data_IF_734560481264
#
_entry.id   IF_734560481264
#
_cell.length_a   1.000
_cell.length_b   1.000
_cell.length_c   1.000
_cell.angle_alpha   90.00
_cell.angle_beta   90.00
_cell.angle_gamma   90.00
#
_symmetry.space_group_name_H-M   'P 1'
#
loop_
_entity.id
_entity.type
_entity.pdbx_description
1 polymer ?
#
# COMPACT_ATOMS: atom_id res chain seq x y z
N UNK A 1 16.68 3.72 18.64
CA UNK A 1 16.73 3.59 16.72
C UNK A 1 16.98 4.47 16.57
N UNK A 2 17.87 4.62 14.81
CA UNK A 2 18.03 5.96 14.34
C UNK A 2 16.36 6.48 14.22
N UNK A 3 16.25 8.04 13.75
CA UNK A 3 15.15 8.73 13.56
C UNK A 3 14.57 7.75 12.09
N UNK A 4 15.35 8.04 11.17
CA UNK A 4 15.52 7.87 10.11
C UNK A 4 15.26 6.07 9.88
N UNK A 5 15.22 5.35 10.47
CA UNK A 5 14.96 3.95 10.19
C UNK A 5 14.10 3.95 11.07
N UNK A 6 13.51 4.66 12.02
CA UNK A 6 11.78 4.79 12.56
C UNK A 6 11.07 5.06 11.81
N UNK A 7 11.46 6.28 10.65
CA UNK A 7 10.37 6.76 9.62
C UNK A 7 10.33 5.62 8.90
N UNK A 8 11.40 4.83 8.40
CA UNK A 8 11.11 4.06 7.62
C UNK A 8 10.26 3.08 7.75
N UNK A 9 10.58 2.61 8.96
CA UNK A 9 9.61 1.17 9.56
C UNK A 9 8.67 1.59 9.94
N UNK A 10 7.72 2.62 10.17
CA UNK A 10 6.59 3.50 9.97
C UNK A 10 5.72 3.69 8.87
N UNK A 11 6.65 3.81 7.67
CA UNK A 11 5.91 3.98 6.52
C UNK A 11 5.45 2.55 5.76
N UNK A 12 6.70 1.74 5.95
CA UNK A 12 6.70 0.55 5.53
C UNK A 12 5.27 -0.26 6.44
N UNK A 13 5.16 0.09 7.50
CA UNK A 13 4.02 -0.34 8.52
C UNK A 13 2.59 0.35 7.98
N UNK A 14 2.65 1.62 7.43
CA UNK A 14 1.79 1.94 6.87
C UNK A 14 1.09 1.43 5.33
N UNK A 15 2.54 1.25 4.58
CA UNK A 15 2.25 0.66 3.18
C UNK A 15 1.37 -0.66 3.45
N UNK A 16 1.84 -1.64 4.44
CA UNK A 16 1.49 -2.59 4.75
C UNK A 16 0.02 -2.83 5.25
N UNK A 17 -0.33 -1.46 6.26
CA UNK A 17 -1.49 -1.61 6.69
C UNK A 17 -3.02 -0.96 5.35
N UNK A 18 -2.24 -0.47 4.55
CA UNK A 18 -3.09 0.60 3.26
C UNK A 18 -3.68 -1.50 2.27
N UNK A 19 -2.62 -2.21 2.04
CA UNK A 19 -2.50 -3.39 1.72
C UNK A 19 -3.15 -4.32 2.57
N UNK A 20 -3.35 -4.39 3.30
CA UNK A 20 -4.76 -5.21 4.48
C UNK A 20 -6.02 -4.45 4.29
N UNK A 21 -5.76 -3.49 4.04
CA UNK A 21 -7.65 -2.94 4.26
C UNK A 21 -7.93 -3.50 2.62
N UNK A 22 -7.20 -3.44 2.05
CA UNK A 22 -7.19 -3.21 -0.10
C UNK A 22 -7.83 -5.09 0.44
N UNK A 23 -7.06 -5.65 0.57
CA UNK A 23 -7.14 -6.96 0.47
C UNK A 23 -8.85 -7.92 1.70
N UNK A 24 -8.64 -6.74 2.53
CA UNK A 24 -9.75 -7.51 3.26
C UNK A 24 -10.94 -7.35 2.45
N UNK A 25 -10.87 -5.60 1.66
CA UNK A 25 -12.40 -5.64 1.42
C UNK A 25 -12.04 -6.40 -0.15
N UNK A 26 -11.10 -6.98 -0.76
CA UNK A 26 -11.33 -7.83 -2.18
C UNK A 26 -11.90 -9.16 -1.60
N UNK A 27 -11.48 -9.24 -0.25
CA UNK A 27 -11.69 -11.03 0.59
C UNK A 27 -13.24 -10.84 0.48
N UNK A 28 -13.62 -9.72 1.30
CA UNK A 28 -15.14 -9.97 1.52
C UNK A 28 -15.79 -9.52 0.14
N UNK A 29 -15.62 -8.84 -0.79
CA UNK A 29 -16.46 -8.99 -1.87
C UNK A 29 -16.60 -10.27 -2.43
N UNK A 30 -15.48 -10.66 -2.59
CA UNK A 30 -15.38 -12.22 -3.03
C UNK A 30 -16.05 -13.27 -1.97
N UNK A 31 -16.02 -13.52 -0.80
CA UNK A 31 -17.21 -13.92 -0.15
C UNK A 31 -18.57 -13.90 0.15
N UNK A 32 -18.85 -12.70 -0.32
CA UNK A 32 -20.06 -12.46 -0.34
C UNK A 32 -20.78 -12.63 -2.03
N UNK A 33 -19.92 -12.89 -2.47
CA UNK A 33 -20.33 -13.28 -3.97
C UNK A 33 -20.47 -12.06 -4.98
N UNK A 34 -20.07 -11.03 -4.50
CA UNK A 34 -20.20 -9.62 -5.13
C UNK A 34 -19.55 -9.46 -6.26
N UNK A 35 -18.26 -10.36 -6.31
CA UNK A 35 -17.44 -10.17 -7.73
C UNK A 35 -16.58 -11.63 -7.38
N UNK A 36 -16.48 -12.18 -8.95
CA UNK A 36 -15.80 -12.88 -8.82
C UNK A 36 -14.74 -12.78 -8.62
N UNK A 37 -13.97 -14.14 -8.23
CA UNK A 37 -12.45 -14.10 -7.26
C UNK A 37 -11.44 -13.45 -8.53
N UNK A 38 -11.26 -13.70 -9.63
CA UNK A 38 -10.72 -13.62 -10.67
C UNK A 38 -11.72 -12.36 -12.08
N UNK A 39 -12.87 -11.53 -11.30
CA UNK A 39 -13.11 -10.22 -11.42
C UNK A 39 -13.01 -8.53 -11.06
N UNK A 40 -11.64 -8.92 -10.64
CA UNK A 40 -11.08 -7.70 -10.72
C UNK A 40 -9.96 -7.29 -11.88
N UNK A 41 -10.59 -6.16 -12.39
CA UNK A 41 -9.93 -5.45 -13.34
C UNK A 41 -8.49 -4.66 -12.55
N UNK A 42 -7.55 -4.99 -13.60
CA UNK A 42 -6.11 -4.00 -13.12
C UNK A 42 -6.32 -2.67 -12.93
N UNK A 43 -6.76 -2.04 -14.27
CA UNK A 43 -7.06 -0.71 -13.83
C UNK A 43 -8.49 -0.15 -12.31
N UNK A 44 -8.73 -1.47 -12.04
CA UNK A 44 -9.77 -1.20 -10.61
C UNK A 44 -10.80 -0.20 -11.39
N UNK A 45 -11.34 -0.27 -12.58
CA UNK A 45 -12.32 0.77 -12.80
C UNK A 45 -13.38 0.45 -12.48
N UNK A 46 -13.97 -0.63 -12.03
CA UNK A 46 -15.05 -1.16 -11.55
C UNK A 46 -15.73 -1.18 -10.57
N UNK A 47 -14.55 -0.70 -9.54
CA UNK A 47 -14.84 -0.51 -7.79
C UNK A 47 -15.02 0.80 -7.13
N UNK A 48 -15.54 0.64 -6.12
CA UNK A 48 -15.72 1.77 -5.58
C UNK A 48 -15.15 2.92 -5.08
N UNK A 49 -15.33 4.21 -5.54
CA UNK A 49 -14.11 5.51 -5.17
C UNK A 49 -13.51 5.49 -4.24
N UNK A 50 -13.70 4.68 -3.22
CA UNK A 50 -13.04 4.34 -2.15
C UNK A 50 -11.56 3.77 -2.79
N UNK A 51 -12.33 2.16 -2.66
CA UNK A 51 -11.13 1.27 -3.52
C UNK A 51 -10.57 2.11 -4.32
N UNK A 52 -10.70 2.76 -4.83
CA UNK A 52 -9.69 3.67 -6.54
C UNK A 52 -8.81 4.07 -5.44
N UNK A 53 -9.26 4.90 -4.92
CA UNK A 53 -8.66 6.22 -3.62
C UNK A 53 -7.10 4.92 -2.79
N UNK A 54 -7.79 3.66 -2.41
CA UNK A 54 -7.05 3.20 -1.71
C UNK A 54 -6.18 2.16 -2.08
N UNK A 55 -6.55 1.94 -3.50
CA UNK A 55 -5.49 1.60 -4.57
C UNK A 55 -4.49 2.58 -4.37
N UNK A 56 -4.69 4.00 -5.41
CA UNK A 56 -3.91 4.76 -5.18
C UNK A 56 -3.02 5.41 -4.49
N UNK A 57 -3.36 5.09 -3.19
CA UNK A 57 -2.71 5.86 -2.20
C UNK A 57 -1.65 4.55 -1.88
N UNK A 58 -1.73 3.20 -1.63
CA UNK A 58 -1.03 1.70 -1.72
C UNK A 58 -0.01 2.07 -2.70
N UNK A 59 -0.04 2.43 -4.12
CA UNK A 59 0.87 2.51 -5.07
C UNK A 59 1.70 4.23 -4.83
N UNK A 60 1.21 5.12 -4.06
CA UNK A 60 1.91 5.90 -4.32
C UNK A 60 3.28 5.49 -3.17
N UNK A 61 2.70 4.89 -2.42
CA UNK A 61 3.69 4.43 -1.56
C UNK A 61 5.32 3.43 -1.96
N UNK A 62 4.47 2.59 -2.79
CA UNK A 62 5.19 2.02 -3.99
C UNK A 62 6.10 2.45 -4.59
N UNK A 63 5.64 3.58 -5.09
CA UNK A 63 6.53 4.19 -5.91
C UNK A 63 7.61 5.81 -5.34
N UNK A 64 6.65 5.61 -4.00
CA UNK A 64 8.29 6.40 -2.99
C UNK A 64 9.01 5.60 -2.76
N UNK A 65 8.72 4.55 -2.10
CA UNK A 65 9.72 3.63 -1.58
C UNK A 65 11.24 4.27 -2.27
N UNK A 66 11.48 3.73 -3.36
CA UNK A 66 13.36 3.84 -3.45
C UNK A 66 13.55 5.32 -3.46
N UNK A 67 12.93 6.14 -3.19
CA UNK A 67 13.84 7.79 -3.28
C UNK A 67 13.91 7.74 -1.65
N UNK A 68 12.52 7.75 -0.79
CA UNK A 68 12.10 7.93 0.26
C UNK A 68 13.02 6.78 1.23
N UNK A 69 12.74 5.09 0.55
CA UNK A 69 13.52 4.25 1.75
C UNK A 69 15.38 4.46 1.09
N UNK A 70 15.59 5.03 0.15
CA UNK A 70 17.37 5.32 0.19
C UNK A 70 17.42 6.16 0.79
N UNK A 71 16.99 7.29 0.68
CA UNK A 71 17.25 8.74 1.39
C UNK A 71 17.73 8.07 2.91
N UNK A 72 16.36 7.54 3.58
CA UNK A 72 16.43 6.98 4.80
C UNK A 72 17.60 6.17 5.72
N UNK A 73 18.16 5.12 4.26
CA UNK A 73 18.86 4.17 4.66
C UNK A 73 20.23 4.77 4.27
N UNK A 74 20.64 6.11 3.40
CA UNK A 74 21.86 6.63 3.42
C UNK A 74 21.98 7.74 4.48
N UNK A 75 21.10 8.41 5.37
CA UNK A 75 21.13 8.98 6.25
C UNK A 75 21.57 8.52 7.45
N UNK A 76 21.05 7.04 7.40
CA UNK A 76 21.91 6.36 8.62
C UNK A 76 22.70 5.77 8.33
N UNK A 77 23.63 5.26 7.50
CA UNK A 77 24.53 4.96 6.75
C UNK A 77 25.88 5.89 6.78
N UNK A 78 25.57 7.00 6.69
CA UNK A 78 26.43 8.67 6.49
C UNK A 78 26.72 9.50 7.85
N UNK A 79 25.68 8.65 9.18
CA UNK A 79 25.31 9.44 10.26
C UNK A 79 25.19 10.58 9.78
#
# INVERSE_FOLDING_TARGET
MSPSLLALLAFIAWTLALLLVMEVVRATLVLSGDVAANGFDPANSTLSPFMQRLARAHLNCLEGLPVFGGLALARTALG
#
